data_IF_687603703116
#
_entry.id   IF_687603703116
#
_cell.length_a   1.000
_cell.length_b   1.000
_cell.length_c   1.000
_cell.angle_alpha   90.00
_cell.angle_beta   90.00
_cell.angle_gamma   90.00
#
_symmetry.space_group_name_H-M   'P 1'
#
loop_
_entity.id
_entity.type
_entity.pdbx_description
1 polymer ?
#
# COMPACT_ATOMS: atom_id res chain seq x y z
N UNK A 1 -4.06 11.23 -6.47
CA UNK A 1 -2.79 10.82 -5.86
C UNK A 1 -2.14 10.98 -4.91
N UNK A 2 -1.98 12.46 -4.60
CA UNK A 2 -1.51 12.99 -3.01
C UNK A 2 -1.86 12.18 -1.98
N UNK A 3 -3.66 12.59 -2.17
CA UNK A 3 -3.85 11.92 -0.79
C UNK A 3 -3.64 10.34 -0.08
N UNK A 4 -3.27 9.81 -1.21
CA UNK A 4 -3.54 8.38 -1.29
C UNK A 4 -1.89 7.73 -0.76
N UNK A 5 -1.19 8.57 -1.30
CA UNK A 5 0.63 8.76 -0.76
C UNK A 5 0.54 8.73 0.64
N UNK A 6 -0.19 9.79 0.84
CA UNK A 6 -0.16 10.84 2.57
C UNK A 6 -1.09 9.76 3.62
N UNK A 7 -2.10 9.25 3.16
CA UNK A 7 -2.92 8.01 3.74
C UNK A 7 -2.30 6.76 3.94
N UNK A 8 -1.54 6.77 2.47
CA UNK A 8 -0.33 5.10 3.09
C UNK A 8 0.80 5.44 3.93
N UNK A 9 1.30 6.57 3.75
CA UNK A 9 2.49 6.73 4.80
C UNK A 9 2.03 7.43 6.04
N UNK A 10 0.37 7.90 6.70
CA UNK A 10 0.34 7.76 7.54
C UNK A 10 -0.33 6.38 8.29
N UNK A 11 -1.02 5.48 7.39
CA UNK A 11 -1.41 4.11 7.89
C UNK A 11 0.11 3.36 7.83
N UNK A 12 1.14 3.27 7.24
CA UNK A 12 2.05 2.66 7.85
C UNK A 12 2.69 3.14 9.22
N UNK A 13 2.78 4.60 10.07
CA UNK A 13 3.62 5.02 10.37
C UNK A 13 2.11 4.83 12.00
N UNK A 14 1.12 5.08 11.92
CA UNK A 14 0.34 5.15 13.18
C UNK A 14 -0.61 3.52 13.18
N UNK A 15 -0.74 2.59 12.05
CA UNK A 15 -1.16 1.29 12.15
C UNK A 15 -0.08 0.08 12.19
N UNK A 16 0.62 0.20 11.08
CA UNK A 16 1.64 -0.93 11.05
C UNK A 16 3.39 -0.32 11.72
N UNK A 17 3.14 0.37 12.56
CA UNK A 17 4.04 1.04 13.10
C UNK A 17 5.64 1.23 12.86
N UNK A 18 5.31 1.24 11.02
CA UNK A 18 6.52 1.76 10.12
C UNK A 18 6.57 3.11 10.08
N UNK A 19 8.15 3.56 10.34
CA UNK A 19 8.79 4.52 9.68
C UNK A 19 8.76 4.81 8.09
N UNK A 20 8.75 6.00 6.85
CA UNK A 20 8.96 5.50 6.40
C UNK A 20 9.97 5.07 5.44
N UNK A 21 11.11 5.31 5.88
CA UNK A 21 11.91 4.30 5.42
C UNK A 21 11.88 2.75 5.43
N UNK A 22 11.48 2.73 6.37
CA UNK A 22 11.05 1.21 6.13
C UNK A 22 9.57 -0.02 5.35
N UNK A 23 8.91 1.49 5.61
CA UNK A 23 7.76 1.21 4.40
C UNK A 23 8.01 1.23 3.21
N UNK A 24 9.05 2.28 3.03
CA UNK A 24 9.79 2.00 1.03
C UNK A 24 10.42 0.75 1.29
N UNK A 25 11.14 0.19 2.58
CA UNK A 25 12.01 -0.92 2.30
C UNK A 25 11.41 -2.20 1.87
N UNK A 26 9.67 -2.45 2.66
CA UNK A 26 8.78 -3.28 2.23
C UNK A 26 8.15 -3.45 0.89
N UNK A 27 7.62 -2.06 0.66
CA UNK A 27 7.40 -1.59 -0.52
C UNK A 27 8.48 -2.49 -2.15
N UNK A 28 9.35 -2.17 -1.89
CA UNK A 28 10.84 -2.55 -2.84
C UNK A 28 10.57 -3.74 -2.60
N UNK A 29 10.62 -4.81 -1.14
CA UNK A 29 10.85 -5.72 -1.39
C UNK A 29 9.93 -6.49 -1.59
N UNK A 30 8.14 -5.97 -1.69
CA UNK A 30 7.39 -6.64 -2.31
C UNK A 30 7.15 -6.94 -3.76
N UNK A 31 7.41 -5.60 -4.54
CA UNK A 31 7.22 -5.08 -5.82
C UNK A 31 8.45 -5.48 -6.79
N UNK A 32 9.78 -5.68 -5.75
CA UNK A 32 10.79 -6.17 -7.07
C UNK A 32 11.73 -4.49 -7.38
N UNK A 33 11.46 -3.42 -6.72
CA UNK A 33 11.44 -1.78 -7.33
C UNK A 33 12.39 -1.89 -6.56
N UNK A 34 12.81 -0.32 -6.81
CA UNK A 34 14.06 0.47 -6.31
C UNK A 34 13.05 2.18 -5.98
N UNK A 35 12.32 2.25 -4.96
CA UNK A 35 11.70 3.52 -4.41
C UNK A 35 12.48 4.01 -3.92
N UNK A 36 12.63 5.27 -3.77
CA UNK A 36 13.38 5.95 -3.17
C UNK A 36 12.69 7.29 -2.18
N UNK A 37 13.06 7.94 -1.01
CA UNK A 37 12.48 8.95 -0.62
C UNK A 37 11.74 10.31 -1.26
N UNK A 38 13.03 10.28 -2.20
CA UNK A 38 12.92 11.65 -3.25
C UNK A 38 11.72 11.13 -4.34
N UNK A 39 11.87 9.81 -4.49
CA UNK A 39 10.35 9.66 -5.78
C UNK A 39 8.84 9.75 -4.93
N UNK A 40 8.87 9.02 -3.61
CA UNK A 40 7.98 8.82 -2.92
C UNK A 40 7.42 10.76 -2.54
N UNK A 41 8.24 11.45 -2.58
CA UNK A 41 8.50 13.00 -2.29
C UNK A 41 7.14 13.25 -3.51
N UNK A 42 8.28 12.93 -4.52
CA UNK A 42 7.04 13.43 -6.09
C UNK A 42 5.87 13.06 -5.92
N UNK A 43 5.98 11.82 -5.73
CA UNK A 43 4.16 11.78 -5.67
C UNK A 43 3.52 11.87 -5.04
N UNK A 44 3.62 12.81 -3.74
CA UNK A 44 2.81 13.88 -3.01
C UNK A 44 2.88 14.57 -3.28
N UNK A 45 3.88 15.62 -4.31
CA UNK A 45 3.56 16.89 -4.97
C UNK A 45 2.44 16.40 -6.67
N UNK A 46 2.52 15.19 -6.76
CA UNK A 46 1.92 14.85 -8.04
C UNK A 46 2.42 15.14 -9.40
N UNK A 47 4.36 15.14 -9.39
CA UNK A 47 5.00 15.37 -10.42
C UNK A 47 5.10 14.11 -10.79
N UNK A 48 4.77 12.88 -10.27
CA UNK A 48 5.08 11.37 -11.30
C UNK A 48 3.71 10.65 -10.67
N UNK A 49 3.06 10.17 -11.41
CA UNK A 49 2.35 8.95 -10.58
C UNK A 49 2.78 7.47 -11.02
N UNK A 50 2.71 6.94 -9.48
CA UNK A 50 3.18 5.73 -8.88
C UNK A 50 2.74 4.56 -10.03
N UNK A 51 3.68 3.76 -10.31
CA UNK A 51 2.97 2.50 -11.29
C UNK A 51 1.62 1.96 -10.65
N UNK A 52 0.90 1.52 -11.38
CA UNK A 52 -0.22 0.73 -11.20
C UNK A 52 -0.25 -0.50 -9.83
N UNK A 53 0.93 -1.08 -9.71
CA UNK A 53 1.58 -2.00 -8.84
C UNK A 53 1.86 -1.61 -7.51
N UNK A 54 2.43 -0.11 -7.87
CA UNK A 54 2.69 0.34 -6.47
C UNK A 54 1.15 1.04 -5.79
N UNK A 55 0.21 1.70 -6.56
CA UNK A 55 -0.89 1.68 -5.80
C UNK A 55 -1.79 0.75 -5.67
N UNK A 56 -1.93 -0.37 -6.27
CA UNK A 56 -2.30 -1.67 -5.56
C UNK A 56 -1.78 -1.89 -4.67
N UNK A 57 -0.58 -2.17 -3.95
CA UNK A 57 0.03 -2.02 -2.70
C UNK A 57 -0.35 -1.36 -1.79
N UNK A 58 0.17 -0.06 -2.23
CA UNK A 58 -0.63 1.19 -1.41
C UNK A 58 -1.76 1.11 -0.44
N UNK A 59 -2.73 1.09 -1.42
CA UNK A 59 -4.00 0.41 -1.36
C UNK A 59 -4.57 -0.42 -0.48
N UNK A 60 -4.25 -1.63 -1.18
CA UNK A 60 -4.19 -2.98 -0.04
C UNK A 60 -3.54 -2.46 1.59
N UNK A 61 -2.52 -1.74 1.76
CA UNK A 61 -1.64 -1.75 3.48
C UNK A 61 -3.02 -0.70 4.02
N UNK A 62 -3.63 0.26 3.15
CA UNK A 62 -3.91 1.81 3.38
C UNK A 62 -5.47 1.17 4.24
N UNK A 63 -6.46 0.07 3.36
CA UNK A 63 -7.54 -0.48 3.26
C UNK A 63 -7.90 -0.93 4.90
N UNK A 64 -6.99 -1.16 5.92
CA UNK A 64 -7.79 -1.94 7.20
C UNK A 64 -7.62 -0.78 7.60
N UNK A 65 -6.68 0.11 7.73
CA UNK A 65 -6.47 1.28 8.28
C UNK A 65 -7.72 2.45 8.24
N UNK A 66 -7.78 2.62 6.75
CA UNK A 66 -9.16 2.95 6.47
C UNK A 66 -10.59 2.89 7.25
N UNK A 67 -10.63 1.31 6.66
CA UNK A 67 -11.89 1.01 7.12
C UNK A 67 -12.24 1.19 8.94
N UNK A 68 -10.73 1.19 9.66
CA UNK A 68 -11.31 1.37 10.90
C UNK A 68 -11.41 2.71 11.34
N UNK A 69 -10.48 3.75 10.63
CA UNK A 69 -10.81 5.20 10.90
C UNK A 69 -12.29 5.38 10.27
N UNK A 70 -12.74 4.63 9.51
CA UNK A 70 -14.38 4.93 8.92
C UNK A 70 -15.63 4.54 10.15
N UNK A 71 -15.00 4.01 11.10
CA UNK A 71 -15.96 3.20 12.28
C UNK A 71 -16.11 1.71 12.00
N UNK A 72 -15.61 1.24 10.82
CA UNK A 72 -15.74 0.02 10.30
C UNK A 72 -14.81 -1.22 10.90
N UNK A 73 -15.42 -1.81 11.98
CA UNK A 73 -15.06 -3.00 12.74
C UNK A 73 -15.04 -4.21 12.26
N UNK A 74 -14.33 -4.55 10.90
CA UNK A 74 -14.20 -5.40 9.98
C UNK A 74 -13.05 -6.59 11.06
N UNK A 75 -13.46 -7.70 10.93
CA UNK A 75 -12.61 -8.98 12.12
C UNK A 75 -11.64 -9.28 10.67
N UNK A 76 -10.91 -9.73 10.81
CA UNK A 76 -9.30 -10.60 10.24
C UNK A 76 -10.07 -11.35 8.89
N UNK A 77 -11.17 -12.22 9.06
CA UNK A 77 -11.28 -13.34 8.03
C UNK A 77 -12.45 -11.82 7.39
N UNK A 78 -12.79 -10.86 7.32
CA UNK A 78 -13.60 -9.59 6.55
C UNK A 78 -12.88 -8.84 5.83
N UNK A 79 -11.68 -8.76 6.69
CA UNK A 79 -10.59 -8.24 5.99
C UNK A 79 -10.06 -8.88 4.51
N UNK A 80 -9.97 -10.14 5.59
CA UNK A 80 -8.94 -11.36 4.30
C UNK A 80 -10.26 -11.50 2.90
N UNK A 81 -11.45 -11.52 3.37
CA UNK A 81 -12.49 -11.67 2.05
C UNK A 81 -12.27 -10.75 1.32
N UNK A 82 -12.35 -9.16 1.86
CA UNK A 82 -12.21 -7.83 0.76
C UNK A 82 -11.01 -8.06 0.01
N UNK A 83 -9.69 -8.47 0.85
CA UNK A 83 -8.59 -8.27 0.63
C UNK A 83 -8.72 -9.41 -1.17
N UNK A 84 -9.26 -10.34 -0.88
CA UNK A 84 -9.51 -11.34 -2.11
C UNK A 84 -10.75 -11.14 -3.02
N UNK A 85 -11.10 -10.41 -2.72
CA UNK A 85 -12.30 -9.60 -3.72
C UNK A 85 -11.75 -8.79 -4.19
N UNK A 86 -10.91 -8.19 -3.81
CA UNK A 86 -10.52 -6.51 -4.85
C UNK A 86 -8.86 -6.83 -5.08
N UNK A 87 -8.05 -7.64 -4.85
CA UNK A 87 -7.23 -8.15 -5.23
C UNK A 87 -6.66 -9.42 -5.99
N UNK A 88 -6.19 -9.68 -7.21
CA UNK A 88 -5.29 -10.48 -7.29
C UNK A 88 -3.87 -10.55 -7.07
N UNK A 89 -3.12 -11.97 -6.47
CA UNK A 89 -2.23 -12.29 -5.82
C UNK A 89 -1.44 -13.03 -6.42
N UNK A 90 -0.28 -12.42 -7.43
CA UNK A 90 0.33 -13.99 -8.52
C UNK A 90 2.13 -13.53 -7.99
N UNK A 91 2.67 -14.57 -7.54
CA UNK A 91 3.82 -14.68 -6.69
C UNK A 91 4.91 -15.61 -7.84
N UNK A 92 5.17 -14.65 -8.62
CA UNK A 92 6.42 -15.20 -9.56
C UNK A 92 7.75 -14.65 -9.23
N UNK A 93 8.72 -15.54 -9.40
CA UNK A 93 10.35 -15.08 -9.00
C UNK A 93 10.49 -14.34 -7.77
N UNK A 94 9.46 -15.29 -6.80
CA UNK A 94 9.27 -14.50 -5.23
C UNK A 94 8.79 -13.03 -5.16
N UNK A 95 8.45 -12.15 -6.14
CA UNK A 95 7.86 -10.81 -5.67
C UNK A 95 6.38 -11.07 -6.25
N UNK A 96 5.82 -10.15 -5.48
CA UNK A 96 4.21 -10.64 -5.01
C UNK A 96 3.54 -9.12 -6.08
N UNK A 97 2.97 -9.91 -7.10
CA UNK A 97 2.58 -9.51 -8.24
C UNK A 97 0.98 -9.10 -7.72
N UNK A 98 0.39 -7.61 -7.57
CA UNK A 98 -0.58 -7.52 -6.62
C UNK A 98 -1.66 -6.35 -7.88
N UNK A 99 -2.33 -7.06 -8.08
CA UNK A 99 -3.53 -6.23 -8.99
C UNK A 99 -4.65 -6.06 -8.46
N UNK A 100 -5.27 -4.91 -8.69
CA UNK A 100 -6.38 -4.76 -8.31
C UNK A 100 -7.68 -5.07 -9.59
N UNK A 101 -8.54 -6.08 -9.11
CA UNK A 101 -9.82 -6.50 -10.07
C UNK A 101 -9.96 -5.63 -11.11
#
# INVERSE_FOLDING_TARGET
>A
MKRLVESWTFAEWSHHHNRLAAAIRILNKDLGMNVTHSRVSEWRRGVYVPSQAVLSRMLLRTLPWALKKAGIQATENQIDALENMLWKFNVTDGQRHIELL
#
